data_IF_183999482120
#
_entry.id   IF_183999482120
#
_cell.length_a   1.000
_cell.length_b   1.000
_cell.length_c   1.000
_cell.angle_alpha   90.00
_cell.angle_beta   90.00
_cell.angle_gamma   90.00
#
_symmetry.space_group_name_H-M   'P 1'
#
loop_
_entity.id
_entity.type
_entity.pdbx_description
1 polymer ?
#
# COMPACT_ATOMS: atom_id res chain seq x y z
N UNK A 1 -31.74 35.75 -2.70
CA UNK A 1 -30.36 35.89 -3.40
C UNK A 1 -29.68 34.48 -2.43
N UNK A 2 -30.19 33.35 -2.35
CA UNK A 2 -29.56 31.89 -1.61
C UNK A 2 -29.23 30.75 -2.35
N UNK A 3 -29.09 30.64 -3.54
CA UNK A 3 -29.22 29.62 -4.41
C UNK A 3 -27.04 29.41 -5.02
N UNK A 4 -26.61 30.27 -4.58
CA UNK A 4 -25.09 30.20 -5.37
C UNK A 4 -24.75 29.25 -4.12
N UNK A 5 -24.64 29.91 -2.57
CA UNK A 5 -23.85 29.63 -1.70
C UNK A 5 -24.17 27.82 -1.38
N UNK A 6 -25.76 27.15 -1.45
CA UNK A 6 -25.79 25.73 -1.43
C UNK A 6 -25.28 25.04 -2.65
N UNK A 7 -25.14 25.37 -3.48
CA UNK A 7 -24.52 24.57 -4.48
C UNK A 7 -22.94 24.70 -4.62
N UNK A 8 -22.21 25.93 -4.08
CA UNK A 8 -20.84 25.55 -3.85
C UNK A 8 -20.64 24.70 -2.83
N UNK A 9 -21.13 24.66 -2.03
CA UNK A 9 -21.04 23.54 -0.65
C UNK A 9 -21.23 22.27 -0.98
N UNK A 10 -22.83 22.17 -1.81
CA UNK A 10 -22.76 20.13 -2.70
C UNK A 10 -21.23 20.06 -3.48
N UNK A 11 -20.71 20.97 -4.39
CA UNK A 11 -19.98 20.49 -5.10
C UNK A 11 -18.05 20.52 -3.95
N UNK A 12 -18.21 20.86 -3.27
CA UNK A 12 -16.96 20.88 -2.40
C UNK A 12 -17.05 19.50 -1.50
N UNK A 13 -18.39 19.28 -0.90
CA UNK A 13 -18.67 17.99 -0.27
C UNK A 13 -18.20 16.74 -1.51
N UNK A 14 -18.74 16.80 -2.75
CA UNK A 14 -18.63 15.89 -4.06
C UNK A 14 -17.15 15.92 -3.97
N UNK A 15 -16.37 16.93 -4.49
CA UNK A 15 -15.25 16.73 -4.46
C UNK A 15 -13.88 16.31 -3.20
N UNK A 16 -14.27 16.28 -2.61
CA UNK A 16 -14.01 15.87 -1.18
C UNK A 16 -14.59 14.14 -0.71
N UNK A 17 -15.40 13.99 -1.17
CA UNK A 17 -15.64 12.44 -1.63
C UNK A 17 -15.11 11.95 -2.54
N UNK A 18 -15.12 12.15 -3.64
CA UNK A 18 -14.38 11.94 -4.82
C UNK A 18 -12.78 11.80 -4.47
N UNK A 19 -12.09 12.36 -4.27
CA UNK A 19 -10.42 12.61 -3.61
C UNK A 19 -10.52 10.97 -2.35
N UNK A 20 -11.03 10.92 -1.66
CA UNK A 20 -11.18 10.42 -0.66
C UNK A 20 -11.30 9.03 -1.27
N UNK A 21 -12.45 8.47 -2.45
CA UNK A 21 -12.31 7.34 -3.07
C UNK A 21 -10.81 7.09 -4.27
N UNK A 22 -10.61 7.51 -4.35
CA UNK A 22 -9.33 7.84 -5.31
C UNK A 22 -8.04 7.49 -4.26
N UNK A 23 -8.17 8.07 -2.97
CA UNK A 23 -6.59 7.93 -2.23
C UNK A 23 -7.53 6.78 -1.90
N UNK A 24 -8.67 6.25 -1.99
CA UNK A 24 -8.60 4.32 -1.05
C UNK A 24 -7.89 3.62 -2.18
N UNK A 25 -7.96 4.00 -3.50
CA UNK A 25 -7.79 3.00 -4.75
C UNK A 25 -6.68 3.18 -4.99
N UNK A 26 -5.59 3.71 -4.70
CA UNK A 26 -4.64 4.02 -4.64
C UNK A 26 -3.45 3.60 -3.17
N UNK A 27 -4.24 3.26 -2.33
CA UNK A 27 -3.63 2.85 -0.92
C UNK A 27 -3.45 1.26 -1.37
N UNK A 28 -4.48 0.68 -2.07
CA UNK A 28 -5.19 -0.55 -2.61
C UNK A 28 -4.16 -1.02 -3.33
N UNK A 29 -3.98 -0.49 -5.14
CA UNK A 29 -3.19 -0.65 -6.10
C UNK A 29 -1.29 -0.59 -5.28
N UNK A 30 -1.40 0.49 -4.82
CA UNK A 30 0.41 0.86 -4.23
C UNK A 30 0.62 -0.74 -2.83
N UNK A 31 -0.62 -0.57 -2.28
CA UNK A 31 -0.16 -1.79 -0.99
C UNK A 31 0.19 -2.89 -1.85
N UNK A 32 -0.95 -3.46 -2.92
CA UNK A 32 -0.77 -4.52 -4.02
C UNK A 32 0.69 -4.80 -4.71
N UNK A 33 1.23 -3.28 -5.27
CA UNK A 33 2.16 -3.57 -6.11
C UNK A 33 3.41 -3.64 -5.03
N UNK A 34 3.29 -3.30 -3.70
CA UNK A 34 4.39 -3.37 -2.90
C UNK A 34 4.61 -4.85 -2.58
N UNK A 35 3.44 -5.48 -2.31
CA UNK A 35 3.25 -6.97 -1.81
C UNK A 35 4.54 -7.74 -1.58
N UNK A 36 4.99 -8.39 -3.10
CA UNK A 36 5.83 -9.33 -3.25
C UNK A 36 7.26 -8.73 -2.61
N UNK A 37 7.53 -7.28 -3.36
CA UNK A 37 8.66 -6.94 -2.67
C UNK A 37 9.29 -6.75 -1.34
N UNK A 38 7.97 -6.51 -0.50
CA UNK A 38 8.12 -7.00 0.75
C UNK A 38 8.31 -7.81 1.13
N UNK A 39 7.45 -8.68 0.56
CA UNK A 39 8.00 -9.94 0.88
C UNK A 39 9.37 -11.07 1.11
N UNK A 40 9.83 -10.46 -0.43
CA UNK A 40 11.38 -10.53 -0.59
C UNK A 40 12.27 -10.30 0.20
N UNK A 41 12.12 -9.21 0.31
CA UNK A 41 12.97 -8.09 0.97
C UNK A 41 12.95 -8.72 2.78
N UNK A 42 11.99 -8.87 3.46
CA UNK A 42 11.75 -9.60 4.54
C UNK A 42 11.63 -10.91 5.09
N UNK A 43 11.77 -11.72 3.94
CA UNK A 43 11.57 -13.69 4.10
C UNK A 43 12.91 -14.10 4.91
N UNK A 44 14.13 -13.18 4.74
CA UNK A 44 15.18 -13.87 5.18
C UNK A 44 15.77 -13.26 6.69
N UNK A 45 15.26 -12.69 6.95
CA UNK A 45 15.23 -12.16 8.37
C UNK A 45 14.37 -12.71 9.76
N UNK A 46 13.07 -12.75 9.04
CA UNK A 46 11.94 -12.83 10.10
C UNK A 46 11.78 -13.73 10.70
N UNK A 47 12.57 -15.39 10.31
CA UNK A 47 12.35 -16.48 11.04
C UNK A 47 12.92 -16.52 12.19
N UNK A 48 13.39 -15.64 12.85
CA UNK A 48 14.32 -16.13 14.35
C UNK A 48 13.76 -14.71 15.41
N UNK A 49 12.24 -13.74 14.28
CA UNK A 49 12.17 -12.58 15.19
C UNK A 49 10.71 -13.24 16.31
N UNK A 50 10.66 -12.29 17.15
CA UNK A 50 9.27 -12.74 17.69
C UNK A 50 8.21 -11.67 16.95
N UNK A 51 6.94 -12.30 17.00
CA UNK A 51 5.75 -11.73 16.84
C UNK A 51 6.24 -9.87 16.52
N UNK A 52 6.49 -8.94 17.69
CA UNK A 52 6.72 -7.91 17.43
C UNK A 52 7.66 -7.32 17.14
N UNK A 53 8.74 -8.09 16.83
CA UNK A 53 10.03 -7.54 16.39
C UNK A 53 9.97 -8.04 14.81
N UNK A 54 8.60 -8.29 14.34
CA UNK A 54 9.03 -9.04 12.77
C UNK A 54 7.93 -8.24 12.40
N UNK A 55 6.54 -7.74 12.92
CA UNK A 55 5.94 -6.28 13.16
C UNK A 55 6.49 -5.30 12.75
N UNK A 56 7.64 -5.17 13.46
CA UNK A 56 8.43 -3.43 13.52
C UNK A 56 9.57 -3.84 12.43
N UNK A 57 9.77 -4.96 12.09
CA UNK A 57 10.84 -4.73 11.22
C UNK A 57 9.83 -4.62 9.79
N UNK A 58 9.10 -5.48 9.41
CA UNK A 58 8.16 -5.34 8.07
C UNK A 58 7.74 -4.00 8.41
N UNK A 59 7.16 -3.22 9.19
CA UNK A 59 6.81 -2.01 9.05
C UNK A 59 7.67 -1.62 8.52
N UNK A 60 8.89 -0.89 9.08
CA UNK A 60 10.17 -0.19 8.51
C UNK A 60 10.37 -0.54 7.58
N UNK A 61 10.35 -1.93 6.49
CA UNK A 61 11.01 -2.16 4.86
C UNK A 61 9.63 -1.86 4.02
N UNK A 62 8.74 -2.20 4.61
CA UNK A 62 7.27 -1.83 3.77
C UNK A 62 6.84 -0.34 3.89
N UNK A 63 7.35 0.90 4.41
CA UNK A 63 7.32 2.21 4.46
C UNK A 63 8.05 3.00 3.12
N UNK A 64 9.37 1.84 2.95
CA UNK A 64 10.47 2.69 1.90
C UNK A 64 9.56 2.14 0.17
N UNK A 65 9.43 0.71 0.28
CA UNK A 65 9.02 0.13 -0.62
C UNK A 65 7.76 1.13 -1.18
N UNK A 66 6.66 1.16 -0.19
CA UNK A 66 5.70 1.92 -0.34
C UNK A 66 5.69 3.24 -0.71
N UNK A 67 6.82 3.92 -0.44
CA UNK A 67 6.89 5.80 -1.09
C UNK A 67 7.27 5.54 -2.37
N UNK A 68 8.13 4.38 -2.44
CA UNK A 68 8.37 4.39 -4.09
C UNK A 68 7.29 3.70 -4.90
N UNK A 69 6.52 2.94 -4.55
CA UNK A 69 6.14 2.51 -5.26
C UNK A 69 4.36 3.68 -5.36
N UNK A 70 4.31 4.58 -4.15
CA UNK A 70 3.22 5.51 -4.47
C UNK A 70 3.56 6.59 -5.11
N UNK A 71 5.09 7.02 -4.86
CA UNK A 71 5.70 8.24 -6.20
C UNK A 71 5.20 7.76 -7.54
N UNK A 72 5.95 6.57 -7.70
CA UNK A 72 5.65 6.11 -8.76
C UNK A 72 4.08 5.88 -9.66
N UNK A 73 2.98 5.69 -8.76
CA UNK A 73 1.40 5.59 -8.86
C UNK A 73 1.22 7.36 -8.99
N UNK A 74 1.39 8.11 -8.20
CA UNK A 74 1.21 9.59 -8.60
C UNK A 74 1.70 10.54 -9.70
N UNK A 75 2.80 9.48 -10.67
CA UNK A 75 3.58 10.68 -11.86
C UNK A 75 2.31 9.97 -12.73
N UNK A 76 1.26 9.16 -12.40
CA UNK A 76 0.93 8.54 -13.68
C UNK A 76 -1.29 9.20 -13.54
N UNK A 77 -0.93 10.66 -12.56
CA UNK A 77 -2.58 11.09 -12.09
C UNK A 77 -2.34 12.33 -11.90
N UNK A 78 -2.53 12.97 -13.24
CA UNK A 78 -2.06 14.88 -13.53
C UNK A 78 -2.97 15.65 -12.09
N UNK A 79 -4.17 15.30 -11.69
CA UNK A 79 -4.52 15.67 -10.69
C UNK A 79 -4.23 15.33 -9.38
N UNK A 80 -2.57 14.77 -8.78
CA UNK A 80 -2.23 13.92 -7.48
C UNK A 80 -1.88 15.17 -6.97
N UNK A 81 -2.36 15.16 -5.87
CA UNK A 81 -2.13 16.13 -4.40
C UNK A 81 -0.79 16.02 -3.39
N UNK A 82 0.21 16.13 -3.67
CA UNK A 82 1.43 15.24 -2.80
C UNK A 82 1.14 15.52 -1.49
N UNK A 83 -0.03 16.03 -0.92
CA UNK A 83 -0.40 16.08 0.36
C UNK A 83 -1.04 14.27 0.81
N UNK A 84 -1.59 13.78 -0.55
CA UNK A 84 -2.04 12.61 -0.33
C UNK A 84 -0.48 11.61 0.09
N UNK A 85 0.56 11.80 -0.57
CA UNK A 85 1.85 10.76 0.02
C UNK A 85 1.81 10.35 1.01
N UNK A 86 1.62 11.18 2.23
CA UNK A 86 1.90 10.78 3.59
C UNK A 86 0.62 9.66 4.19
N UNK A 87 -0.37 10.30 3.86
CA UNK A 87 -1.79 9.21 3.64
C UNK A 87 -1.71 7.90 2.91
N UNK A 88 -1.27 7.88 1.75
CA UNK A 88 -1.48 6.51 1.00
C UNK A 88 -0.17 5.89 1.81
N UNK A 89 0.83 6.19 2.37
CA UNK A 89 2.26 5.54 2.46
C UNK A 89 1.98 5.11 3.89
N UNK A 90 1.13 5.71 4.53
CA UNK A 90 0.67 5.21 6.28
C UNK A 90 0.02 3.68 6.25
N UNK A 91 -1.11 4.52 5.42
CA UNK A 91 -2.23 3.20 5.18
C UNK A 91 -1.65 1.81 4.37
N UNK A 92 -1.71 2.33 3.03
CA UNK A 92 -0.56 0.96 2.61
C UNK A 92 0.19 0.40 3.67
N UNK A 93 0.98 0.89 3.81
CA UNK A 93 1.82 0.39 4.89
C UNK A 93 1.69 -0.13 6.11
N UNK A 94 0.31 0.19 6.83
CA UNK A 94 -0.06 -0.80 7.71
C UNK A 94 -1.36 -1.78 7.36
N UNK A 95 -1.55 -1.41 6.06
CA UNK A 95 -2.20 -2.67 5.53
C UNK A 95 -1.34 -3.88 4.88
N UNK A 96 -0.54 -3.71 4.93
CA UNK A 96 0.55 -4.75 4.49
C UNK A 96 1.31 -5.27 5.68
N UNK A 97 1.35 -4.96 6.62
CA UNK A 97 1.79 -5.52 7.88
C UNK A 97 1.17 -6.63 7.82
N UNK A 98 -0.34 -7.22 7.98
CA UNK A 98 -0.61 -8.55 8.39
C UNK A 98 -0.71 -9.27 6.98
N UNK A 99 -0.56 -9.08 5.88
CA UNK A 99 -0.71 -9.49 4.69
C UNK A 99 0.54 -10.33 4.73
N UNK A 100 1.69 -9.48 4.70
CA UNK A 100 2.97 -10.27 4.39
C UNK A 100 3.48 -10.58 5.73
N UNK A 101 2.98 -11.20 6.73
CA UNK A 101 3.47 -11.88 8.18
C UNK A 101 2.30 -12.67 7.98
N UNK A 102 0.96 -12.94 7.11
CA UNK A 102 0.38 -14.27 6.92
C UNK A 102 1.54 -14.92 5.50
N UNK A 103 2.15 -14.04 4.34
CA UNK A 103 2.38 -15.45 3.68
C UNK A 103 3.97 -15.90 4.16
N UNK A 104 4.23 -15.27 4.93
CA UNK A 104 5.50 -15.69 5.97
C UNK A 104 5.16 -16.97 6.86
N UNK A 105 3.60 -16.65 7.38
CA UNK A 105 3.86 -17.59 8.68
C UNK A 105 3.02 -19.12 7.71
N UNK A 106 2.70 -18.97 6.56
CA UNK A 106 2.08 -20.01 5.70
C UNK A 106 2.96 -20.47 4.85
N UNK A 107 4.16 -20.06 4.73
CA UNK A 107 5.10 -20.06 3.82
C UNK A 107 5.15 -19.71 2.11
N UNK A 108 5.96 -19.08 1.72
CA UNK A 108 5.57 -18.40 0.41
C UNK A 108 5.66 -20.33 -0.57
N UNK A 109 4.48 -20.44 -1.29
CA UNK A 109 4.59 -21.54 -2.66
C UNK A 109 5.87 -21.28 -3.28
N UNK A 110 7.36 -21.92 -2.87
CA UNK A 110 8.15 -22.18 -3.48
C UNK A 110 7.13 -22.37 -5.48
N UNK A 111 7.91 -21.88 -6.47
CA UNK A 111 7.22 -22.12 -7.43
C UNK A 111 7.96 -23.54 -7.93
N UNK A 112 7.19 -24.53 -8.48
CA UNK A 112 7.02 -25.50 -8.35
C UNK A 112 8.31 -25.69 -9.30
N UNK A 113 9.51 -26.13 -9.13
CA UNK A 113 10.62 -26.53 -10.22
C UNK A 113 9.80 -27.58 -10.96
N UNK A 114 9.51 -27.48 -11.70
CA UNK A 114 9.02 -28.57 -13.08
C UNK A 114 10.09 -29.67 -12.84
N UNK A 115 10.15 -30.70 -12.55
CA UNK A 115 11.42 -31.37 -12.78
C UNK A 115 11.35 -31.74 -14.50
N UNK A 116 12.96 -31.68 -15.36
CA UNK A 116 12.46 -31.58 -16.81
C UNK A 116 13.31 -33.04 -16.74
N UNK A 117 11.92 -33.53 -17.29
CA UNK A 117 12.03 -35.38 -17.40
C UNK A 117 13.37 -35.45 -18.18
N UNK A 118 14.42 -36.43 -17.73
CA UNK A 118 15.57 -37.10 -19.05
C UNK A 118 14.94 -37.75 -20.10
#
# INVERSE_FOLDING_TARGET
>A
MTHGFAKLLRASRVFRKESSKKVETLIRQVADASLAIVCERVASQIGSMSLSEARGYIRARAAQVVMQETRQALTRIPEANLDWIDTIVRAATERLVPTVLHQMSVGIPQPTSIPLAA
#
